data_IF_698727622712
#
_entry.id   IF_698727622712
#
_cell.length_a   1.000
_cell.length_b   1.000
_cell.length_c   1.000
_cell.angle_alpha   90.00
_cell.angle_beta   90.00
_cell.angle_gamma   90.00
#
_symmetry.space_group_name_H-M   'P 1'
#
loop_
_entity.id
_entity.type
_entity.pdbx_description
1 polymer ?
#
# COMPACT_ATOMS: atom_id res chain seq x y z
N UNK A 1 4.74 -4.10 -4.53
CA UNK A 1 4.15 -4.18 -3.21
C UNK A 1 2.90 -5.50 -3.50
N UNK A 2 2.31 -5.79 -2.26
CA UNK A 2 2.04 -7.26 -2.83
C UNK A 2 0.08 -7.32 -2.48
N UNK A 3 0.21 -5.97 -1.13
CA UNK A 3 -1.21 -6.30 0.00
C UNK A 3 -0.91 -4.46 0.35
N UNK A 4 -2.68 -4.04 0.19
CA UNK A 4 -2.81 -3.10 0.66
C UNK A 4 -4.24 -3.99 1.61
N UNK A 5 -4.10 -3.10 2.68
CA UNK A 5 -5.49 -2.96 3.69
C UNK A 5 -6.03 -1.55 3.73
N UNK A 6 -7.27 -1.24 3.50
CA UNK A 6 -7.61 -0.22 3.37
C UNK A 6 -8.94 -0.19 4.13
N UNK A 7 -8.91 0.52 5.68
CA UNK A 7 -10.59 0.90 6.17
C UNK A 7 -10.82 2.05 6.20
N UNK A 8 -11.92 2.05 5.91
CA UNK A 8 -12.76 3.77 5.11
C UNK A 8 -14.24 3.98 6.03
N UNK A 9 -13.97 4.69 7.04
CA UNK A 9 -15.21 4.96 7.69
C UNK A 9 -15.22 6.86 7.90
N UNK A 10 -16.36 7.22 6.68
CA UNK A 10 -16.53 8.69 6.65
C UNK A 10 -17.29 9.75 8.27
N UNK A 11 -17.28 8.80 9.31
CA UNK A 11 -17.89 9.05 10.30
C UNK A 11 -17.01 9.53 11.32
N UNK A 12 -15.48 8.89 11.08
CA UNK A 12 -14.25 8.31 12.10
C UNK A 12 -13.51 9.91 11.84
N UNK A 13 -12.89 10.09 13.17
CA UNK A 13 -11.90 11.08 13.32
C UNK A 13 -10.61 10.90 11.89
N UNK A 14 -10.47 9.74 11.81
CA UNK A 14 -9.66 9.32 10.97
C UNK A 14 -10.54 8.15 9.95
N UNK A 15 -10.66 9.42 8.59
CA UNK A 15 -11.66 8.65 7.92
C UNK A 15 -11.12 7.41 7.36
N UNK A 16 -9.65 7.06 6.85
CA UNK A 16 -8.64 6.31 5.99
C UNK A 16 -7.52 5.81 6.82
N UNK A 17 -7.55 4.92 6.82
CA UNK A 17 -6.62 3.58 7.21
C UNK A 17 -6.39 3.03 6.09
N UNK A 18 -4.77 3.11 5.53
CA UNK A 18 -4.14 2.42 5.01
C UNK A 18 -2.66 1.86 5.43
N UNK A 19 -2.57 0.50 5.27
CA UNK A 19 -1.66 -0.11 5.28
C UNK A 19 -0.88 -0.63 3.92
N UNK A 20 0.05 -0.89 3.64
CA UNK A 20 0.43 -0.69 2.15
C UNK A 20 2.26 -1.68 2.51
N UNK A 21 1.89 -3.23 2.35
CA UNK A 21 2.56 -4.24 2.72
C UNK A 21 3.86 -4.36 1.10
N UNK A 22 5.03 -4.24 1.10
CA UNK A 22 5.93 -3.74 0.07
C UNK A 22 6.67 -5.73 0.03
N UNK A 23 6.04 -5.97 -0.48
CA UNK A 23 7.21 -7.62 -1.29
C UNK A 23 8.13 -7.52 -2.41
N UNK A 24 9.18 -7.61 -2.04
CA UNK A 24 10.27 -7.24 -3.13
C UNK A 24 11.00 -8.52 -3.19
N UNK A 25 12.41 -8.07 -4.07
CA UNK A 25 13.64 -9.08 -4.00
C UNK A 25 14.28 -7.62 -3.23
N UNK A 26 15.14 -8.66 -2.43
CA UNK A 26 15.92 -8.33 -1.14
C UNK A 26 16.76 -7.26 -1.78
N UNK A 27 17.07 -7.84 -3.42
CA UNK A 27 19.14 -6.81 -3.62
C UNK A 27 18.03 -5.58 -4.56
N UNK A 28 16.92 -5.39 -4.36
CA UNK A 28 16.31 -4.20 -5.19
C UNK A 28 16.72 -2.97 -4.60
N UNK A 29 17.21 -1.98 -4.83
CA UNK A 29 17.65 -0.82 -3.96
C UNK A 29 17.11 0.39 -4.44
N UNK A 30 16.41 0.79 -2.69
CA UNK A 30 15.39 1.86 -2.59
C UNK A 30 15.37 2.85 -1.44
N UNK A 31 14.92 3.80 -1.29
CA UNK A 31 14.96 4.44 0.09
C UNK A 31 13.66 4.94 0.65
N UNK A 32 13.88 4.60 2.12
CA UNK A 32 12.58 5.02 2.78
C UNK A 32 12.07 6.36 2.90
N UNK A 33 10.94 6.58 3.18
CA UNK A 33 9.63 7.71 2.24
C UNK A 33 10.32 8.76 2.83
N UNK A 34 10.74 9.68 2.18
CA UNK A 34 10.91 11.40 2.19
C UNK A 34 10.95 11.78 1.02
N UNK A 35 11.05 13.49 1.24
CA UNK A 35 10.56 14.43 -0.14
C UNK A 35 11.78 14.34 -1.70
N UNK A 36 11.48 12.82 -2.09
CA UNK A 36 12.59 12.64 -3.17
C UNK A 36 12.50 13.31 -4.66
N UNK A 37 11.46 13.57 -4.56
CA UNK A 37 10.99 14.60 -6.33
C UNK A 37 11.18 15.98 -6.11
N UNK A 38 11.71 16.44 -7.04
CA UNK A 38 11.99 17.97 -6.69
C UNK A 38 10.92 18.99 -7.47
N UNK A 39 10.46 17.97 -8.49
CA UNK A 39 9.19 18.59 -9.18
C UNK A 39 7.73 18.35 -8.73
N UNK A 40 7.42 17.73 -7.64
CA UNK A 40 7.07 17.57 -6.70
C UNK A 40 7.07 17.42 -5.44
N UNK A 41 7.70 19.03 -4.49
CA UNK A 41 8.19 18.32 -3.64
C UNK A 41 7.12 18.19 -2.17
N UNK A 42 6.06 18.78 -2.15
CA UNK A 42 4.80 18.29 -1.27
C UNK A 42 4.80 17.01 -0.96
N UNK A 43 5.19 15.92 -2.10
CA UNK A 43 4.86 14.45 -1.53
C UNK A 43 5.73 14.07 -0.87
N UNK A 44 5.22 12.79 -0.13
CA UNK A 44 6.63 12.14 0.49
C UNK A 44 5.89 10.54 0.29
N UNK A 45 7.35 10.10 0.41
CA UNK A 45 7.45 8.64 -0.70
C UNK A 45 8.39 8.27 -0.18
N UNK A 46 8.23 6.76 -0.81
CA UNK A 46 9.71 5.82 -0.51
C UNK A 46 9.83 5.88 -2.13
N UNK A 47 11.71 5.98 -2.43
CA UNK A 47 12.32 5.69 -3.55
C UNK A 47 12.36 4.54 -4.39
N UNK A 48 11.84 4.10 -5.26
CA UNK A 48 12.86 2.73 -6.08
C UNK A 48 13.89 3.30 -6.95
N UNK A 49 15.18 2.71 -6.88
CA UNK A 49 16.20 3.55 -7.16
C UNK A 49 16.79 2.50 -8.65
N UNK A 50 16.18 1.65 -9.18
CA UNK A 50 15.80 0.83 -10.25
C UNK A 50 14.68 1.61 -10.92
N UNK A 51 13.59 1.72 -10.99
CA UNK A 51 12.62 2.14 -11.46
C UNK A 51 12.56 3.48 -11.53
N UNK A 52 12.71 4.66 -10.33
CA UNK A 52 12.81 5.97 -10.16
C UNK A 52 11.33 6.34 -10.01
N UNK A 53 10.24 5.32 -9.11
CA UNK A 53 9.13 6.10 -8.80
C UNK A 53 8.84 5.41 -7.09
N UNK A 54 7.47 4.95 -6.70
CA UNK A 54 6.84 5.01 -5.79
C UNK A 54 6.26 3.77 -5.81
N UNK A 55 6.06 2.74 -4.73
CA UNK A 55 5.04 2.56 -4.45
C UNK A 55 3.76 2.72 -3.35
N UNK A 56 4.18 3.85 -2.70
CA UNK A 56 3.14 4.50 -2.06
C UNK A 56 3.49 6.12 -1.71
N UNK A 57 3.08 7.13 -2.02
CA UNK A 57 2.79 8.67 -2.05
C UNK A 57 1.55 9.18 -1.32
N UNK A 58 2.55 10.20 -0.51
CA UNK A 58 1.38 10.76 0.26
C UNK A 58 1.52 12.32 -0.11
N UNK A 59 -0.09 13.20 -0.16
CA UNK A 59 0.14 14.88 0.19
C UNK A 59 -0.03 14.96 1.23
N UNK A 60 0.80 15.49 2.31
CA UNK A 60 0.16 15.73 3.94
C UNK A 60 -0.33 17.50 3.54
N UNK A 61 -0.57 18.27 2.28
CA UNK A 61 -0.94 19.32 1.97
C UNK A 61 -2.42 19.43 1.69
N UNK A 62 -2.39 18.63 0.62
CA UNK A 62 -3.73 17.76 0.39
C UNK A 62 -3.99 16.27 0.73
N UNK A 63 -4.49 15.97 2.15
CA UNK A 63 -4.59 14.22 2.97
C UNK A 63 -5.32 13.85 2.48
N UNK A 64 -4.27 12.94 0.84
CA UNK A 64 -4.34 12.12 0.21
C UNK A 64 -3.30 11.03 0.54
N UNK A 65 -3.45 9.65 0.16
CA UNK A 65 -2.75 9.08 -0.35
C UNK A 65 -3.01 8.08 -1.27
N UNK A 66 -1.95 7.19 -1.98
CA UNK A 66 -2.03 6.57 -3.36
C UNK A 66 -1.35 5.71 -3.45
N UNK A 67 -1.41 4.35 -3.47
CA UNK A 67 -0.51 3.36 -2.86
C UNK A 67 -0.88 2.11 -4.30
N UNK A 68 -0.06 1.65 -5.13
CA UNK A 68 -0.24 0.64 -6.47
C UNK A 68 0.79 -0.90 -6.11
N UNK A 69 -0.37 -1.24 -6.65
CA UNK A 69 0.37 -3.13 -7.23
C UNK A 69 0.41 -3.46 -7.82
N UNK A 70 0.80 -4.33 -8.31
CA UNK A 70 0.95 -5.06 -9.16
C UNK A 70 -0.26 -5.96 -9.83
N UNK A 71 -0.80 -5.62 -10.81
CA UNK A 71 -1.55 -6.32 -11.19
C UNK A 71 -1.51 -7.41 -12.08
N UNK A 72 -2.75 -8.31 -12.73
CA UNK A 72 -2.71 -9.09 -13.93
C UNK A 72 -3.37 -8.69 -15.30
N UNK A 73 -2.93 -8.97 -15.96
CA UNK A 73 -3.32 -8.68 -18.24
C UNK A 73 -2.15 -8.95 -18.61
N UNK A 74 -2.18 -7.85 -19.96
CA UNK A 74 -1.70 -7.82 -20.95
C UNK A 74 -0.14 -6.79 -20.70
N UNK A 75 0.79 -7.31 -20.29
CA UNK A 75 1.74 -5.99 -20.21
C UNK A 75 2.46 -5.47 -21.14
N UNK A 76 2.51 -4.26 -20.82
CA UNK A 76 3.04 -2.96 -21.58
C UNK A 76 4.43 -3.53 -22.40
N UNK A 77 4.33 -3.06 -24.07
CA UNK A 77 5.60 -3.25 -24.70
C UNK A 77 6.80 -2.48 -23.87
N UNK A 78 7.99 -3.49 -23.89
CA UNK A 78 9.12 -3.43 -22.83
C UNK A 78 9.96 -1.69 -23.63
N UNK A 79 9.62 -1.66 -24.71
CA UNK A 79 10.73 -0.31 -25.62
C UNK A 79 9.24 0.72 -25.10
N UNK A 80 10.02 1.86 -24.42
CA UNK A 80 9.12 3.11 -24.15
C UNK A 80 8.53 2.57 -22.32
N UNK A 81 8.28 1.54 -21.88
CA UNK A 81 7.50 0.93 -20.91
C UNK A 81 7.87 1.95 -19.65
N UNK A 82 6.75 3.03 -19.28
CA UNK A 82 6.74 3.38 -17.35
C UNK A 82 6.55 3.05 -16.51
N UNK A 83 7.18 3.33 -15.49
CA UNK A 83 7.25 2.43 -14.50
C UNK A 83 5.63 3.06 -13.71
N UNK A 84 5.46 1.81 -13.00
CA UNK A 84 3.84 2.02 -12.16
C UNK A 84 4.49 3.27 -11.12
N UNK A 85 5.52 3.01 -10.42
CA UNK A 85 5.81 4.01 -9.41
C UNK A 85 5.59 5.26 -9.99
N UNK A 86 4.93 5.68 -11.09
CA UNK A 86 4.27 7.02 -11.46
C UNK A 86 2.79 7.02 -11.05
N UNK A 87 2.38 6.24 -11.18
CA UNK A 87 0.71 6.19 -10.49
C UNK A 87 0.52 6.80 -9.14
N UNK A 88 1.17 6.27 -8.11
CA UNK A 88 0.91 6.88 -6.84
C UNK A 88 1.23 8.61 -6.97
N UNK A 89 2.77 8.89 -7.31
CA UNK A 89 2.88 10.33 -7.49
C UNK A 89 1.88 11.33 -8.01
N UNK A 90 1.44 10.80 -9.02
CA UNK A 90 0.21 11.76 -9.95
C UNK A 90 -1.06 11.43 -9.10
N UNK A 91 -1.62 10.38 -8.52
CA UNK A 91 -2.82 10.07 -7.67
C UNK A 91 -2.38 10.95 -6.40
N UNK A 92 -1.34 10.97 -6.05
CA UNK A 92 -1.32 11.83 -4.32
C UNK A 92 -1.31 13.49 -4.91
N UNK A 93 -0.62 13.82 -5.87
CA UNK A 93 -0.54 14.91 -6.20
C UNK A 93 -1.75 15.78 -6.73
N UNK A 94 -2.69 15.33 -7.61
CA UNK A 94 -3.63 15.91 -8.29
C UNK A 94 -5.30 15.41 -8.13
N UNK A 95 -4.96 13.69 -7.24
CA UNK A 95 -6.17 12.77 -7.18
C UNK A 95 -6.09 12.22 -8.30
N UNK A 96 -5.63 12.19 -9.50
CA UNK A 96 -6.14 11.42 -10.58
C UNK A 96 -4.89 11.22 -11.32
N UNK A 97 -4.69 10.35 -12.13
CA UNK A 97 -3.97 9.83 -13.01
C UNK A 97 -3.69 10.01 -14.18
N UNK A 98 -4.71 11.46 -14.23
CA UNK A 98 -4.69 11.42 -15.82
C UNK A 98 -3.11 12.14 -16.66
N UNK A 99 -3.62 12.60 -17.54
CA UNK A 99 -2.28 12.94 -19.26
C UNK A 99 -0.94 11.57 -19.12
N UNK A 100 -1.41 10.25 -18.71
CA UNK A 100 -0.33 8.96 -18.67
C UNK A 100 -1.01 8.31 -20.17
N UNK A 101 0.11 7.63 -20.91
CA UNK A 101 -0.80 6.74 -21.80
C UNK A 101 -0.18 5.33 -20.85
N UNK A 102 -1.91 4.64 -20.15
CA UNK A 102 -1.52 3.37 -19.74
C UNK A 102 -1.53 2.62 -20.22
N UNK A 103 -1.27 2.25 -21.84
CA UNK A 103 -0.85 1.93 -23.06
C UNK A 103 0.74 1.08 -22.33
N UNK A 104 1.23 1.99 -22.19
CA UNK A 104 2.81 1.81 -21.63
C UNK A 104 3.19 1.21 -20.35
N UNK A 105 1.95 1.46 -19.96
CA UNK A 105 2.46 0.74 -18.09
C UNK A 105 1.34 -0.64 -17.42
N UNK A 106 2.28 -1.23 -17.43
CA UNK A 106 1.87 -2.24 -16.51
C UNK A 106 0.60 -2.77 -15.85
N UNK A 107 -0.10 -3.83 -16.05
CA UNK A 107 -1.13 -3.92 -15.13
C UNK A 107 -0.98 -4.04 -13.67
N UNK A 108 -2.15 -3.10 -12.94
CA UNK A 108 -1.89 -2.48 -11.85
C UNK A 108 -3.15 -2.25 -10.92
N UNK A 109 -3.21 -2.68 -9.61
CA UNK A 109 -4.55 -2.02 -9.08
C UNK A 109 -3.78 -0.57 -7.89
N UNK A 110 -4.71 0.19 -8.05
CA UNK A 110 -4.50 1.77 -7.65
C UNK A 110 -5.10 2.08 -6.27
N UNK A 111 -5.01 1.94 -5.13
CA UNK A 111 -5.48 2.83 -4.30
C UNK A 111 -5.34 4.29 -4.17
N UNK A 112 -6.56 5.26 -4.30
CA UNK A 112 -6.38 6.25 -4.12
C UNK A 112 -7.44 6.86 -3.02
N UNK A 113 -6.69 7.38 -2.20
CA UNK A 113 -7.68 7.81 -0.80
C UNK A 113 -7.32 9.14 -0.54
N UNK A 114 -8.88 9.78 0.12
CA UNK A 114 -8.93 11.00 0.60
C UNK A 114 -9.64 10.75 1.46
N UNK A 115 -10.01 11.88 2.41
CA UNK A 115 -10.87 11.72 4.16
C UNK A 115 -12.06 11.15 3.43
N UNK A 116 -12.88 11.99 2.45
CA UNK A 116 -14.03 11.67 2.06
C UNK A 116 -14.61 10.51 0.84
N UNK A 117 -13.34 10.19 0.39
CA UNK A 117 -13.31 9.42 -0.61
C UNK A 117 -12.76 8.16 -0.71
N UNK A 118 -12.88 7.04 -0.87
CA UNK A 118 -11.48 5.91 -1.76
C UNK A 118 -11.52 5.67 -2.88
N UNK A 119 -10.84 4.88 -3.58
CA UNK A 119 -10.87 4.82 -5.14
C UNK A 119 -9.95 3.53 -5.17
N UNK A 120 -10.47 2.82 -5.88
CA UNK A 120 -9.73 1.54 -6.85
C UNK A 120 -9.79 1.66 -8.18
N UNK A 121 -8.64 1.65 -8.61
CA UNK A 121 -8.48 2.19 -10.33
C UNK A 121 -7.93 0.69 -10.48
N UNK A 122 -8.30 -0.17 -11.82
CA UNK A 122 -7.68 -1.43 -12.27
C UNK A 122 -7.46 -1.52 -13.71
N UNK A 123 -5.89 -1.87 -13.60
CA UNK A 123 -5.82 -1.81 -15.59
C UNK A 123 -5.23 -2.61 -15.79
N UNK A 124 -5.91 -3.86 -16.60
CA UNK A 124 -5.29 -5.09 -17.19
C UNK A 124 -4.52 -4.73 -18.33
N UNK A 125 -3.91 -3.90 -18.81
CA UNK A 125 -3.65 -3.71 -20.04
C UNK A 125 -4.09 -3.11 -21.10
N UNK A 126 -5.75 -3.61 -21.13
CA UNK A 126 -6.74 -3.22 -21.48
C UNK A 126 -7.87 -2.75 -21.61
N UNK A 127 -8.38 -2.62 -20.58
CA UNK A 127 -9.72 -1.65 -19.70
C UNK A 127 -9.04 -0.91 -18.47
N UNK A 128 -9.46 -0.01 -17.91
CA UNK A 128 -9.16 0.86 -16.82
C UNK A 128 -10.38 0.88 -16.32
N UNK A 129 -10.78 0.00 -15.26
CA UNK A 129 -11.96 0.14 -14.16
C UNK A 129 -11.64 0.88 -13.25
N UNK A 130 -13.03 1.51 -12.56
CA UNK A 130 -12.86 2.46 -11.91
C UNK A 130 -13.45 2.25 -10.62
N UNK A 131 -13.50 2.31 -9.29
CA UNK A 131 -14.74 2.19 -8.23
C UNK A 131 -14.35 2.98 -7.01
N UNK A 132 -15.81 3.22 -6.34
CA UNK A 132 -15.68 4.08 -5.50
C UNK A 132 -15.68 2.68 -4.31
N UNK A 133 -14.65 2.74 -3.28
CA UNK A 133 -14.54 1.54 -1.84
C UNK A 133 -15.87 2.19 -0.61
N UNK A 134 -17.01 1.51 -0.79
CA UNK A 134 -17.97 2.23 0.20
C UNK A 134 -16.67 1.79 1.55
N UNK A 135 -17.93 2.45 2.72
CA UNK A 135 -17.49 2.49 4.02
C UNK A 135 -17.03 1.04 4.55
N UNK A 136 -16.30 0.70 4.77
CA UNK A 136 -15.40 -0.94 5.84
C UNK A 136 -13.99 -1.05 5.29
N UNK A 137 -13.99 -2.27 5.72
CA UNK A 137 -12.08 -3.14 5.47
C UNK A 137 -11.93 -3.56 4.57
N UNK A 138 -11.23 -3.19 3.55
CA UNK A 138 -10.94 -3.76 2.02
C UNK A 138 -9.40 -4.19 1.92
N UNK A 139 -9.39 -5.56 1.56
CA UNK A 139 -8.45 -6.16 1.57
C UNK A 139 -7.87 -6.24 -0.27
N UNK A 140 -6.30 -5.22 -1.12
CA UNK A 140 -6.68 -5.51 -2.37
C UNK A 140 -4.76 -6.30 -2.25
N UNK A 141 -5.28 -6.96 -3.01
CA UNK A 141 -3.73 -8.01 -3.51
C UNK A 141 -3.80 -8.24 -4.67
N UNK A 142 -2.65 -8.81 -5.46
CA UNK A 142 -2.20 -8.56 -6.69
C UNK A 142 -3.47 -9.52 -8.04
N UNK A 143 -3.89 -10.18 -7.08
CA UNK A 143 -5.33 -11.08 -7.93
C UNK A 143 -6.57 -9.76 -7.55
N UNK A 144 -6.08 -8.91 -7.14
CA UNK A 144 -7.23 -7.67 -6.93
C UNK A 144 -7.61 -7.28 -5.77
N UNK A 145 -9.38 -7.02 -5.62
CA UNK A 145 -9.88 -6.21 -4.58
C UNK A 145 -10.62 -7.72 -3.60
N UNK A 146 -10.30 -7.82 -2.14
CA UNK A 146 -10.77 -9.43 -2.18
C UNK A 146 -10.23 -10.70 -2.81
N UNK A 147 -9.41 -10.26 -3.44
CA UNK A 147 -9.13 -11.27 -4.69
C UNK A 147 -9.80 -11.96 -5.80
N UNK A 148 -10.81 -10.91 -6.31
CA UNK A 148 -11.27 -10.63 -7.08
C UNK A 148 -10.88 -9.46 -8.21
N UNK A 149 -9.97 -9.49 -9.18
CA UNK A 149 -9.43 -8.87 -10.36
C UNK A 149 -9.78 -9.60 -12.00
N UNK A 150 -9.34 -8.42 -12.44
CA UNK A 150 -9.56 -8.72 -14.27
C UNK A 150 -9.17 -10.34 -14.50
N UNK A 151 -9.95 -10.92 -15.46
CA UNK A 151 -9.47 -11.99 -16.18
C UNK A 151 -8.26 -11.93 -16.88
N UNK A 152 -6.83 -12.79 -15.75
CA UNK A 152 -5.48 -12.89 -16.24
C UNK A 152 -5.19 -14.49 -16.08
N UNK A 153 -3.98 -14.86 -16.67
CA UNK A 153 -3.34 -15.75 -16.17
C UNK A 153 -2.42 -15.70 -14.67
N UNK A 154 -3.33 -15.82 -13.58
CA UNK A 154 -2.40 -16.01 -12.27
C UNK A 154 -2.15 -17.37 -12.53
N UNK A 155 -0.66 -17.40 -11.97
CA UNK A 155 -0.43 -18.82 -11.44
C UNK A 155 -0.82 -19.49 -10.30
N UNK A 156 -1.45 -20.80 -10.06
CA UNK A 156 -2.89 -21.17 -8.92
C UNK A 156 -2.49 -20.61 -7.84
N UNK A 157 -0.82 -21.21 -7.66
CA UNK A 157 -0.47 -21.04 -6.51
C UNK A 157 -0.10 -19.48 -5.67
N UNK A 158 -0.07 -18.69 -6.57
CA UNK A 158 -0.05 -17.48 -6.47
C UNK A 158 -1.69 -16.62 -5.73
N UNK A 159 -2.50 -17.19 -6.70
CA UNK A 159 -3.75 -17.14 -6.40
C UNK A 159 -4.13 -17.42 -5.50
N UNK A 160 -4.01 -19.00 -4.66
CA UNK A 160 -4.18 -19.66 -3.76
C UNK A 160 -3.27 -18.62 -2.32
N UNK A 161 -1.85 -18.08 -2.25
CA UNK A 161 -1.74 -17.35 -1.26
C UNK A 161 -1.98 -16.23 -1.43
N UNK A 162 -2.48 -15.51 -2.24
CA UNK A 162 -3.34 -14.09 -1.78
C UNK A 162 -4.55 -14.59 -1.42
N UNK A 163 -5.62 -15.70 -1.56
CA UNK A 163 -6.67 -16.27 -0.79
C UNK A 163 -6.57 -16.36 0.63
N UNK A 164 -5.54 -17.56 0.70
CA UNK A 164 -5.20 -17.71 1.73
C UNK A 164 -4.50 -16.68 2.88
N UNK A 165 -4.23 -15.38 2.75
CA UNK A 165 -3.74 -15.00 3.26
C UNK A 165 -4.91 -13.23 3.72
N UNK A 166 -5.84 -13.60 2.46
CA UNK A 166 -7.09 -12.54 2.85
C UNK A 166 -8.35 -13.23 3.93
N UNK A 167 -7.72 -14.70 4.15
CA UNK A 167 -9.15 -15.60 4.49
C UNK A 167 -8.63 -15.48 5.91
N UNK A 168 -7.39 -15.37 6.52
CA UNK A 168 -6.52 -15.45 7.55
C UNK A 168 -6.37 -14.16 7.68
N UNK A 169 -6.19 -12.77 7.25
CA UNK A 169 -6.08 -11.54 8.15
C UNK A 169 -7.15 -10.69 8.10
N UNK A 170 -7.79 -10.79 6.96
CA UNK A 170 -9.38 -9.50 6.87
C UNK A 170 -10.18 -9.71 8.07
N UNK A 171 -10.41 -10.98 8.40
CA UNK A 171 -11.41 -10.96 9.67
C UNK A 171 -10.78 -10.42 11.15
N UNK A 172 -9.29 -10.98 11.17
CA UNK A 172 -8.75 -10.49 12.03
C UNK A 172 -8.48 -9.04 12.55
N UNK A 173 -8.28 -8.21 11.25
CA UNK A 173 -8.14 -7.15 10.99
C UNK A 173 -9.59 -5.96 11.35
N UNK A 174 -10.50 -6.74 10.85
CA UNK A 174 -12.05 -6.29 11.15
C UNK A 174 -12.40 -6.43 12.50
N UNK A 175 -12.32 -7.56 13.15
CA UNK A 175 -12.47 -7.62 14.69
C UNK A 175 -11.29 -6.87 15.54
N UNK A 176 -10.14 -6.34 15.09
CA UNK A 176 -9.73 -5.45 15.72
C UNK A 176 -10.24 -3.94 16.33
N UNK A 177 -10.07 -3.49 17.57
CA UNK A 177 -9.87 -2.40 17.58
C UNK A 177 -9.62 -1.19 16.61
N UNK A 178 -10.65 -0.15 15.99
CA UNK A 178 -9.96 0.27 14.48
C UNK A 178 -9.50 1.02 15.59
N UNK A 179 -7.77 1.49 14.54
CA UNK A 179 -6.99 2.51 15.04
C UNK A 179 -7.02 4.03 14.96
N UNK A 180 -6.92 4.60 16.17
CA UNK A 180 -6.91 6.22 16.12
C UNK A 180 -5.57 6.67 16.28
N UNK A 181 -4.86 7.01 15.15
CA UNK A 181 -3.56 7.26 14.84
C UNK A 181 -3.06 8.75 14.76
N UNK A 182 -3.62 9.79 16.18
CA UNK A 182 -3.02 10.56 16.55
C UNK A 182 -1.78 10.62 17.09
N UNK A 183 -1.02 11.65 17.91
CA UNK A 183 0.34 11.98 18.02
C UNK A 183 0.53 10.33 18.90
N UNK A 184 2.32 10.31 18.78
CA UNK A 184 2.77 9.53 20.39
C UNK A 184 3.18 7.74 19.35
N UNK A 185 3.88 7.19 19.26
CA UNK A 185 4.61 6.02 18.74
C UNK A 185 3.41 5.60 17.76
N UNK A 186 3.98 4.63 16.65
CA UNK A 186 3.29 3.99 16.06
C UNK A 186 2.38 2.24 16.91
N UNK A 187 3.07 2.21 17.92
CA UNK A 187 2.22 1.23 18.90
C UNK A 187 1.21 1.82 18.75
N UNK A 188 1.38 2.94 19.87
CA UNK A 188 0.15 3.73 20.62
C UNK A 188 -0.70 3.83 19.16
N UNK A 189 -0.61 4.88 18.21
CA UNK A 189 -1.27 4.95 17.11
C UNK A 189 -1.81 3.97 16.39
N UNK A 190 -1.50 2.59 16.27
CA UNK A 190 -1.56 1.10 15.17
C UNK A 190 -2.48 0.40 16.04
N UNK A 191 -2.21 0.40 17.45
CA UNK A 191 -2.53 -0.55 18.42
C UNK A 191 -2.70 -2.03 18.39
N UNK A 192 -3.86 -2.70 17.95
CA UNK A 192 -4.16 -4.03 17.91
C UNK A 192 -3.90 -4.20 16.54
N UNK A 193 -3.89 -3.21 15.41
CA UNK A 193 -3.56 -3.33 14.09
C UNK A 193 -1.84 -3.63 13.86
N UNK A 194 -1.10 -2.88 15.01
CA UNK A 194 0.35 -2.95 14.57
C UNK A 194 1.17 -5.08 14.49
N UNK A 195 0.52 -5.75 15.47
CA UNK A 195 1.14 -7.05 15.40
C UNK A 195 0.39 -8.01 14.13
N UNK A 196 -0.66 -7.15 13.71
CA UNK A 196 -1.74 -7.92 12.60
C UNK A 196 -0.69 -7.46 11.26
N UNK A 197 -0.40 -6.74 11.17
CA UNK A 197 0.10 -5.95 10.26
C UNK A 197 1.59 -6.39 9.87
N UNK A 198 2.72 -6.68 10.93
CA UNK A 198 3.69 -7.33 11.32
C UNK A 198 3.47 -8.75 11.02
N UNK A 199 2.93 -9.23 10.57
CA UNK A 199 2.34 -10.93 10.38
C UNK A 199 1.98 -11.80 11.25
N UNK A 200 1.28 -11.17 12.24
CA UNK A 200 0.27 -11.82 13.22
C UNK A 200 0.95 -12.93 14.40
N UNK A 201 2.22 -13.21 14.06
CA UNK A 201 2.65 -14.19 14.35
C UNK A 201 2.98 -15.64 13.58
N UNK A 202 2.67 -15.44 12.36
CA UNK A 202 3.10 -16.58 11.34
C UNK A 202 4.65 -16.14 10.89
N UNK A 203 4.78 -17.92 10.84
CA UNK A 203 6.12 -18.06 10.44
C UNK A 203 6.16 -17.49 8.96
N UNK A 204 7.25 -16.81 8.42
CA UNK A 204 7.43 -16.09 6.98
C UNK A 204 7.65 -16.75 5.72
N UNK A 205 7.60 -18.45 5.85
CA UNK A 205 6.78 -19.01 4.96
C UNK A 205 5.94 -19.73 5.07
N UNK A 206 5.21 -19.18 6.02
CA UNK A 206 3.80 -19.86 6.20
C UNK A 206 2.83 -18.57 4.87
N UNK A 207 2.10 -20.08 4.32
CA UNK A 207 1.12 -19.87 3.06
C UNK A 207 0.20 -18.73 3.03
N UNK A 208 -0.42 -18.52 4.75
CA UNK A 208 -1.22 -16.94 4.74
C UNK A 208 -0.41 -15.91 4.97
N UNK A 209 0.57 -16.08 5.02
CA UNK A 209 1.68 -14.85 5.66
C UNK A 209 1.72 -13.55 4.95
N UNK A 210 1.33 -12.21 5.74
CA UNK A 210 1.57 -11.09 5.18
C UNK A 210 2.88 -10.33 5.17
N UNK A 211 3.92 -10.53 6.10
CA UNK A 211 4.95 -10.68 5.80
C UNK A 211 5.59 -12.07 6.19
N UNK A 212 6.31 -12.12 4.88
CA UNK A 212 7.25 -13.32 4.27
C UNK A 212 8.24 -13.16 3.66
N UNK A 213 8.98 -14.61 3.58
CA UNK A 213 10.36 -14.51 3.33
C UNK A 213 10.32 -15.70 2.22
N UNK A 214 10.87 -15.70 1.13
CA UNK A 214 11.11 -16.68 0.11
C UNK A 214 12.88 -17.13 -0.16
N UNK A 215 13.16 -18.03 -0.22
CA UNK A 215 14.74 -17.87 -0.24
C UNK A 215 14.51 -19.12 -1.92
N UNK A 216 15.24 -18.53 -2.56
CA UNK A 216 15.06 -18.79 -4.10
C UNK A 216 16.35 -19.34 -4.56
N UNK A 217 17.83 -19.62 -3.32
CA UNK A 217 18.80 -19.92 -3.75
C UNK A 217 19.48 -19.21 -4.44
N UNK A 218 21.11 -18.85 -4.26
CA UNK A 218 22.23 -18.16 -5.21
C UNK A 218 22.25 -16.79 -4.59
N UNK A 219 21.68 -16.45 -3.32
CA UNK A 219 21.07 -15.23 -2.32
C UNK A 219 20.10 -14.22 -3.11
N UNK A 220 19.40 -14.80 -3.57
CA UNK A 220 18.30 -14.47 -3.81
C UNK A 220 17.12 -14.41 -3.38
N UNK A 221 16.60 -13.40 -2.15
CA UNK A 221 15.77 -13.44 -1.13
C UNK A 221 14.47 -12.85 -1.79
N UNK A 222 13.15 -13.25 -1.83
CA UNK A 222 12.74 -12.42 -1.99
C UNK A 222 11.27 -12.57 -0.79
N UNK A 223 10.83 -11.24 -0.29
CA UNK A 223 10.23 -10.98 0.93
C UNK A 223 9.80 -9.61 1.00
N UNK A 224 9.24 -9.53 2.56
CA UNK A 224 8.28 -8.52 2.87
C UNK A 224 9.42 -7.24 2.95
N UNK A 225 9.83 -6.10 1.97
CA UNK A 225 10.81 -5.46 2.38
C UNK A 225 10.65 -4.41 2.84
N UNK A 226 9.32 -3.72 2.81
CA UNK A 226 8.82 -2.72 4.17
C UNK A 226 7.60 -2.82 3.98
N UNK A 227 6.67 -1.94 5.63
CA UNK A 227 5.59 -1.80 5.83
C UNK A 227 5.38 -0.48 5.77
N UNK A 228 3.83 0.41 5.05
CA UNK A 228 3.66 1.73 5.27
C UNK A 228 2.51 1.37 6.08
N UNK A 229 2.47 2.50 6.89
CA UNK A 229 1.02 2.77 7.86
C UNK A 229 0.47 4.27 7.51
N UNK A 230 -0.48 4.61 6.99
CA UNK A 230 -1.01 5.90 6.49
C UNK A 230 -2.54 6.23 7.56
N UNK A 231 -2.49 7.40 7.90
CA UNK A 231 -3.85 7.27 8.36
C UNK A 231 -4.25 9.07 7.95
N UNK A 232 -5.40 9.21 7.31
CA UNK A 232 -5.47 10.61 6.75
C UNK A 232 -7.00 10.85 7.82
N UNK A 233 -6.66 12.14 8.32
CA UNK A 233 -7.75 12.95 8.73
C UNK A 233 -8.22 14.35 8.39
N UNK A 234 -9.03 14.57 8.25
CA UNK A 234 -10.01 16.36 7.67
C UNK A 234 -8.59 17.54 7.43
N UNK A 235 -7.91 17.47 8.78
CA UNK A 235 -7.12 18.17 9.25
C UNK A 235 -5.45 17.86 9.54
N UNK A 236 -5.45 16.68 8.44
CA UNK A 236 -3.59 16.12 8.99
C UNK A 236 -3.67 14.96 8.09
N UNK A 237 -2.54 14.28 8.55
CA UNK A 237 -1.94 13.00 7.50
C UNK A 237 -1.05 12.36 9.02
N UNK A 238 -0.85 11.27 8.95
CA UNK A 238 0.05 10.72 9.74
C UNK A 238 0.82 9.28 8.82
N UNK A 239 1.87 9.26 8.85
CA UNK A 239 2.87 8.46 8.27
C UNK A 239 3.76 7.43 9.28
N UNK A 240 3.42 6.27 9.21
CA UNK A 240 4.29 5.36 9.60
C UNK A 240 4.44 4.27 9.26
N UNK A 241 6.35 3.93 9.08
CA UNK A 241 7.40 3.21 8.21
C UNK A 241 8.15 1.93 8.67
N UNK A 242 8.15 1.06 8.62
CA UNK A 242 9.14 0.25 9.00
C UNK A 242 9.70 -0.94 7.65
N UNK A 243 11.34 -0.20 7.73
CA UNK A 243 12.43 -1.46 6.95
C UNK A 243 12.35 -2.43 7.06
N UNK A 244 12.08 -2.76 8.68
CA UNK A 244 12.32 -4.16 9.15
C UNK A 244 10.81 -5.06 9.54
N UNK A 245 9.86 -5.31 9.02
CA UNK A 245 8.61 -5.96 8.97
C UNK A 245 9.04 -7.44 10.36
N UNK A 246 8.52 -7.16 11.18
CA UNK A 246 8.37 -7.81 11.89
C UNK A 246 9.78 -7.79 12.92
N UNK A 247 9.91 -6.46 13.02
CA UNK A 247 10.79 -5.85 14.53
C UNK A 247 10.12 -5.10 14.70
N UNK A 248 8.74 -5.08 15.92
CA UNK A 248 8.36 -3.97 16.65
C UNK A 248 9.24 -2.71 16.93
N UNK A 249 10.47 -2.76 17.12
CA UNK A 249 11.66 -1.52 17.25
C UNK A 249 11.85 -1.06 16.18
N UNK A 250 11.54 -1.40 14.75
CA UNK A 250 12.28 -0.63 13.62
C UNK A 250 10.97 0.22 12.91
N UNK A 251 10.23 0.63 13.70
CA UNK A 251 8.91 1.66 13.43
C UNK A 251 9.11 2.78 13.66
N UNK A 252 9.36 3.83 12.48
CA UNK A 252 9.64 5.28 12.46
C UNK A 252 8.25 6.02 11.89
N UNK A 253 8.27 7.32 12.53
CA UNK A 253 6.82 8.53 12.04
C UNK A 253 7.81 9.28 11.08
N UNK A 254 7.14 8.88 10.04
CA UNK A 254 7.93 9.53 8.71
C UNK A 254 7.10 11.19 8.89
N UNK A 255 6.12 11.31 9.05
CA UNK A 255 4.89 12.69 9.23
C UNK A 255 3.94 12.29 10.24
N UNK A 256 3.92 13.35 11.25
CA UNK A 256 2.84 13.41 11.71
C UNK A 256 2.06 15.04 11.74
N UNK A 257 1.16 14.81 11.40
CA UNK A 257 0.76 16.62 11.09
C UNK A 257 -0.98 16.72 11.73
N UNK A 258 -1.30 15.27 12.44
CA UNK A 258 -2.49 15.34 13.33
C UNK A 258 -2.08 15.96 14.71
N UNK A 259 -2.52 17.34 14.42
CA UNK A 259 -2.76 17.71 16.25
C UNK A 259 -3.74 16.90 16.96
N UNK A 260 -3.65 16.66 18.40
CA UNK A 260 -4.51 16.30 19.58
C UNK A 260 -5.38 17.42 19.48
N UNK A 261 -6.74 17.42 18.71
CA UNK A 261 -7.96 18.61 19.58
C UNK A 261 -7.64 18.29 20.98
N UNK A 262 -7.39 19.40 21.68
CA UNK A 262 -7.37 19.50 23.17
C UNK A 262 -6.66 19.25 24.25
N UNK A 263 -5.55 19.49 24.49
CA UNK A 263 -4.98 19.62 25.79
C UNK A 263 -5.36 20.20 26.89
#
# INVERSE_FOLDING_TARGET
>A
MCTAVVAFDPLSPFPVLLAGVRDEFADRPWLPPGPHWPDRPGLIGGRDLQAGGTWLAVDPGAPRVACVLNGHGRPAPPDGRISRGELPLRAAATGEIDDLDLTRVDPFHLVCAEPTVVRLCTWDGVELAERKLPPGLHMIVNTGLEGRGPRGEVHPDAAAQMAARIAHFRPLLEAAPRPEPGAGTAAEAWGAWLPLVEGGGLDRGDHRALVLSRDFGDGRLWGTSSVSLVALAQGGVRYDFTAGPGDGNAWTTVLSSIERDGA
#
